data_IF_103374402455
#
_entry.id   IF_103374402455
#
_cell.length_a   1.000
_cell.length_b   1.000
_cell.length_c   1.000
_cell.angle_alpha   90.00
_cell.angle_beta   90.00
_cell.angle_gamma   90.00
#
_symmetry.space_group_name_H-M   'P 1'
#
loop_
_entity.id
_entity.type
_entity.pdbx_description
1 polymer ?
#
# COMPACT_ATOMS: atom_id res chain seq x y z
N UNK A 1 -29.28 5.58 5.00
CA UNK A 1 -29.03 4.85 6.69
C UNK A 1 -27.55 4.72 7.22
N UNK A 2 -26.96 5.89 7.21
CA UNK A 2 -25.64 5.50 7.31
C UNK A 2 -24.85 5.96 8.88
N UNK A 3 -26.51 6.35 9.50
CA UNK A 3 -25.54 6.98 11.24
C UNK A 3 -25.77 5.60 12.19
N UNK A 4 -26.08 4.22 11.90
CA UNK A 4 -26.09 3.30 12.47
C UNK A 4 -24.21 2.64 12.75
N UNK A 5 -23.51 2.70 11.82
CA UNK A 5 -22.41 2.45 11.42
C UNK A 5 -21.46 2.52 12.45
N UNK A 6 -21.02 4.23 12.39
CA UNK A 6 -20.22 4.98 13.77
C UNK A 6 -20.83 4.73 14.97
N UNK A 7 -21.87 4.57 15.57
CA UNK A 7 -22.36 4.24 16.45
C UNK A 7 -22.25 2.49 17.31
N UNK A 8 -21.80 1.99 16.23
CA UNK A 8 -21.42 0.54 16.72
C UNK A 8 -19.74 0.00 16.90
N UNK A 9 -19.07 1.08 16.50
CA UNK A 9 -17.29 1.06 16.59
C UNK A 9 -17.37 1.76 17.98
N UNK A 10 -18.28 3.17 18.56
CA UNK A 10 -17.96 3.64 19.36
C UNK A 10 -18.65 2.54 20.85
N UNK A 11 -19.66 1.58 20.39
CA UNK A 11 -19.60 0.78 21.59
C UNK A 11 -19.35 -0.23 22.20
N UNK A 12 -18.40 -0.32 21.64
CA UNK A 12 -17.30 -1.35 21.49
C UNK A 12 -15.96 -0.76 22.48
N UNK A 13 -15.62 0.40 22.49
CA UNK A 13 -14.07 0.83 22.77
C UNK A 13 -14.40 1.35 23.97
N UNK A 14 -15.61 0.85 24.81
CA UNK A 14 -15.91 1.27 26.19
C UNK A 14 -16.46 -0.54 27.27
N UNK A 15 -15.99 -1.52 26.72
CA UNK A 15 -15.88 -3.22 27.31
C UNK A 15 -14.17 -2.65 27.86
N UNK A 16 -13.74 -2.49 28.85
CA UNK A 16 -12.39 -2.57 29.80
C UNK A 16 -11.73 -3.43 28.79
N UNK A 17 -10.37 -3.55 28.34
CA UNK A 17 -9.56 -3.93 27.54
C UNK A 17 -8.28 -3.97 28.43
N UNK A 18 -7.90 -4.55 29.56
CA UNK A 18 -6.51 -4.38 30.32
C UNK A 18 -5.39 -4.97 29.50
N UNK A 19 -4.41 -3.91 28.85
CA UNK A 19 -3.53 -4.24 27.94
C UNK A 19 -2.87 -5.56 29.32
N UNK A 20 -1.93 -6.51 28.51
CA UNK A 20 -0.44 -7.32 29.50
C UNK A 20 0.42 -6.66 29.30
N UNK A 21 0.82 -6.51 30.84
CA UNK A 21 1.91 -5.80 30.86
C UNK A 21 3.20 -6.92 30.40
N UNK A 22 4.22 -6.46 28.91
CA UNK A 22 5.50 -7.46 29.14
C UNK A 22 6.46 -6.86 29.70
N UNK A 23 7.44 -6.96 30.06
CA UNK A 23 8.68 -6.72 30.96
C UNK A 23 10.07 -6.62 29.79
N UNK A 24 10.18 -5.57 29.29
CA UNK A 24 11.08 -5.67 28.14
C UNK A 24 12.63 -5.64 29.10
N UNK A 25 13.36 -6.39 28.26
CA UNK A 25 14.80 -6.43 28.77
C UNK A 25 15.34 -5.61 28.22
N UNK A 26 15.95 -4.26 29.08
CA UNK A 26 17.17 -3.28 28.60
C UNK A 26 18.30 -3.78 28.02
N UNK A 27 18.52 -3.65 26.83
CA UNK A 27 19.73 -3.91 26.08
C UNK A 27 19.94 -3.90 24.43
N UNK A 28 19.50 -2.68 24.05
CA UNK A 28 19.88 -2.30 22.85
C UNK A 28 20.16 -1.35 22.39
N UNK A 29 21.26 -0.66 21.59
CA UNK A 29 22.09 0.03 21.42
C UNK A 29 21.05 1.31 20.57
N UNK A 30 21.34 2.18 20.80
CA UNK A 30 21.11 3.85 19.39
C UNK A 30 21.16 3.38 17.96
N UNK A 31 20.39 3.47 17.51
CA UNK A 31 20.63 3.50 15.93
C UNK A 31 21.42 4.47 15.46
N UNK A 32 22.87 4.31 15.05
CA UNK A 32 23.31 5.14 14.17
C UNK A 32 23.35 5.58 12.84
N UNK A 33 22.96 6.39 12.08
CA UNK A 33 23.28 6.38 11.18
C UNK A 33 24.28 5.72 9.79
N UNK A 34 24.32 5.20 9.03
CA UNK A 34 25.64 5.03 8.32
C UNK A 34 25.83 6.27 7.52
N UNK A 35 27.32 6.15 7.33
CA UNK A 35 27.60 7.61 6.31
C UNK A 35 27.50 7.28 4.75
N UNK A 36 27.53 8.64 4.25
CA UNK A 36 26.86 8.68 2.76
C UNK A 36 27.81 8.55 1.99
N UNK A 37 27.42 7.11 1.63
CA UNK A 37 27.51 6.40 -0.33
C UNK A 37 26.74 5.39 0.08
N UNK A 38 25.07 5.56 -0.25
CA UNK A 38 24.12 4.41 -0.08
C UNK A 38 24.51 4.02 -1.74
N UNK A 39 24.96 2.15 -1.66
CA UNK A 39 25.25 1.55 -2.55
C UNK A 39 23.02 0.81 -2.46
N UNK A 40 23.31 0.40 -3.56
CA UNK A 40 21.45 0.04 -4.22
C UNK A 40 21.22 -0.72 -2.83
N UNK A 41 21.91 -2.07 -2.45
CA UNK A 41 22.12 -2.87 -1.57
C UNK A 41 21.65 -2.64 -0.33
N UNK A 42 22.43 -1.14 -0.14
CA UNK A 42 22.41 -0.46 1.43
C UNK A 42 20.72 -0.63 1.52
N UNK A 43 20.37 0.12 0.43
CA UNK A 43 18.91 1.21 0.49
C UNK A 43 17.95 0.41 0.23
N UNK A 44 17.85 -0.78 -0.25
CA UNK A 44 17.12 -1.89 -0.37
C UNK A 44 16.84 -2.35 0.95
N UNK A 45 18.04 -3.21 1.60
CA UNK A 45 17.99 -3.21 3.09
C UNK A 45 17.31 -2.23 4.15
N UNK A 46 17.42 -0.84 3.60
CA UNK A 46 16.44 -0.11 4.73
C UNK A 46 14.79 0.13 4.22
N UNK A 47 14.79 -0.56 2.82
CA UNK A 47 13.03 -0.69 2.49
C UNK A 47 12.76 -2.26 3.05
N UNK A 48 13.85 -3.10 2.97
CA UNK A 48 13.18 -4.09 3.34
C UNK A 48 13.55 -4.38 5.23
N UNK A 49 14.45 -3.25 6.04
CA UNK A 49 14.40 -3.26 7.21
C UNK A 49 12.54 -2.48 7.50
N UNK A 50 12.41 -1.55 6.67
CA UNK A 50 11.14 -0.82 7.25
C UNK A 50 9.84 -1.66 6.69
N UNK A 51 10.25 -2.77 5.78
CA UNK A 51 9.37 -4.05 5.54
C UNK A 51 9.08 -5.21 6.59
N UNK A 52 10.53 -5.52 6.92
CA UNK A 52 10.41 -5.94 8.35
C UNK A 52 9.42 -5.72 9.69
N UNK A 53 9.61 -4.24 9.52
CA UNK A 53 8.73 -3.71 10.98
C UNK A 53 7.58 -3.60 10.74
N UNK A 54 6.69 -4.44 9.32
CA UNK A 54 5.78 -3.89 8.90
C UNK A 54 4.54 -4.91 8.31
N UNK A 55 5.32 -5.92 7.96
CA UNK A 55 4.72 -7.12 6.94
C UNK A 55 5.69 -8.22 7.20
N UNK A 56 5.44 -9.52 8.12
CA UNK A 56 6.28 -10.41 7.80
C UNK A 56 5.97 -11.14 6.30
N UNK A 57 7.12 -11.11 5.25
CA UNK A 57 7.12 -11.53 4.10
C UNK A 57 7.63 -13.27 4.15
N UNK A 58 7.85 -14.00 5.15
CA UNK A 58 8.56 -15.00 5.06
C UNK A 58 7.91 -16.44 4.94
N UNK A 59 6.23 -16.46 4.46
CA UNK A 59 6.07 -17.47 4.07
C UNK A 59 4.80 -17.46 3.00
N UNK A 60 5.54 -16.82 1.44
CA UNK A 60 4.86 -17.11 0.51
C UNK A 60 6.05 -17.45 -0.73
N UNK A 61 5.45 -19.08 -1.07
CA UNK A 61 6.10 -19.15 -1.78
C UNK A 61 5.31 -19.67 -3.54
N UNK A 62 5.25 -18.58 -4.45
CA UNK A 62 4.27 -19.31 -5.52
C UNK A 62 4.88 -20.24 -6.53
N UNK A 63 4.48 -20.97 -6.71
CA UNK A 63 4.88 -21.94 -8.04
C UNK A 63 4.56 -21.05 -9.68
N UNK A 64 5.90 -21.22 -10.14
CA UNK A 64 5.58 -21.02 -11.66
C UNK A 64 4.78 -21.94 -13.01
N UNK A 65 4.12 -21.18 -13.16
CA UNK A 65 2.94 -22.30 -14.28
C UNK A 65 3.51 -21.98 -16.03
N UNK A 66 3.63 -22.56 -16.84
CA UNK A 66 3.38 -22.60 -18.07
C UNK A 66 2.80 -22.67 -18.87
N UNK A 67 2.42 -21.83 -20.01
CA UNK A 67 1.56 -21.08 -21.41
C UNK A 67 1.14 -22.96 -21.92
N UNK A 68 -0.54 -22.02 -21.99
CA UNK A 68 -0.84 -22.32 -23.48
C UNK A 68 -2.26 -21.36 -24.19
N UNK A 69 -2.01 -20.82 -25.48
CA UNK A 69 -2.63 -19.81 -26.47
C UNK A 69 -4.14 -20.37 -26.18
N UNK A 70 -5.34 -19.54 -26.63
CA UNK A 70 -5.45 -17.93 -27.18
C UNK A 70 -6.93 -17.72 -27.03
N UNK A 71 -7.53 -16.61 -26.43
CA UNK A 71 -9.36 -16.18 -26.50
C UNK A 71 -9.51 -17.07 -25.41
N UNK A 72 -9.44 -18.14 -24.80
CA UNK A 72 -9.59 -18.98 -23.90
C UNK A 72 -8.75 -18.36 -22.71
N UNK A 73 -7.45 -17.92 -22.92
CA UNK A 73 -6.24 -17.01 -22.25
C UNK A 73 -7.09 -15.71 -21.74
N UNK A 74 -7.70 -15.08 -22.08
CA UNK A 74 -7.90 -13.66 -21.32
C UNK A 74 -8.64 -14.03 -20.15
N UNK A 75 -9.43 -14.67 -20.07
CA UNK A 75 -10.85 -14.69 -18.92
C UNK A 75 -9.86 -15.68 -18.44
N UNK A 76 -8.48 -16.80 -18.92
CA UNK A 76 -7.49 -17.26 -17.42
C UNK A 76 -6.77 -16.72 -17.40
N UNK A 77 -6.34 -15.35 -17.44
CA UNK A 77 -5.08 -14.62 -17.42
C UNK A 77 -5.69 -13.81 -16.07
N UNK A 78 -6.71 -13.16 -15.99
CA UNK A 78 -7.45 -12.05 -14.93
C UNK A 78 -7.55 -13.16 -13.78
N UNK A 79 -8.39 -15.21 -14.22
CA UNK A 79 -8.26 -15.10 -12.73
C UNK A 79 -7.25 -15.82 -12.59
N UNK A 80 -6.11 -16.31 -12.92
CA UNK A 80 -4.54 -16.39 -12.49
C UNK A 80 -4.48 -15.02 -11.72
N UNK A 81 -4.21 -14.09 -12.51
CA UNK A 81 -4.09 -12.82 -11.90
C UNK A 81 -4.63 -12.75 -10.03
N UNK A 82 -5.90 -13.03 -10.27
CA UNK A 82 -7.00 -12.62 -9.01
C UNK A 82 -6.34 -13.74 -7.92
N UNK A 83 -6.20 -14.90 -8.36
CA UNK A 83 -5.71 -16.11 -7.22
C UNK A 83 -4.62 -15.31 -7.01
N UNK A 84 -3.54 -15.17 -7.71
CA UNK A 84 -1.95 -14.11 -7.10
C UNK A 84 -2.52 -12.96 -6.50
N UNK A 85 -3.42 -12.28 -6.73
CA UNK A 85 -3.51 -11.21 -5.62
C UNK A 85 -4.27 -11.61 -4.62
N UNK A 86 -5.39 -12.56 -4.41
CA UNK A 86 -5.69 -13.31 -3.10
C UNK A 86 -4.81 -13.93 -2.53
N UNK A 87 -3.32 -14.29 -2.74
CA UNK A 87 -2.06 -15.24 -1.94
C UNK A 87 -1.50 -13.72 -1.19
N UNK A 88 -1.86 -12.24 -1.27
CA UNK A 88 -1.14 -11.20 -1.10
C UNK A 88 -1.66 -11.23 0.53
N UNK A 89 -1.17 -10.19 1.33
CA UNK A 89 -1.55 -9.53 2.51
C UNK A 89 -2.70 -9.51 1.91
N UNK A 90 -3.93 -9.01 2.99
CA UNK A 90 -5.30 -8.87 2.91
C UNK A 90 -6.38 -9.73 1.85
N UNK A 91 -5.59 -10.61 0.85
CA UNK A 91 -5.96 -11.20 0.32
C UNK A 91 -7.05 -10.46 -1.21
N UNK A 92 -8.20 -10.81 -1.55
CA UNK A 92 -8.56 -10.71 -2.88
C UNK A 92 -9.18 -11.49 -3.50
N UNK A 93 -10.65 -11.91 -2.56
CA UNK A 93 -11.75 -12.86 -2.71
C UNK A 93 -12.36 -12.87 -4.04
N UNK A 94 -12.62 -13.91 -5.00
CA UNK A 94 -13.36 -14.09 -5.90
C UNK A 94 -15.21 -13.65 -5.48
N UNK A 95 -15.65 -13.27 -6.26
CA UNK A 95 -17.07 -12.63 -5.88
C UNK A 95 -18.22 -13.85 -7.07
N UNK A 96 -19.50 -13.60 -6.72
CA UNK A 96 -20.49 -13.91 -7.49
C UNK A 96 -20.76 -13.64 -8.79
N UNK A 97 -20.60 -12.26 -8.89
CA UNK A 97 -20.60 -11.53 -9.70
C UNK A 97 -19.67 -11.37 -10.97
N UNK A 98 -18.11 -11.63 -10.33
CA UNK A 98 -17.01 -11.45 -10.98
C UNK A 98 -16.63 -10.06 -11.46
N UNK A 99 -17.18 -9.16 -10.32
CA UNK A 99 -16.88 -7.82 -10.08
C UNK A 99 -15.12 -7.49 -10.14
N UNK A 100 -14.70 -8.54 -9.04
CA UNK A 100 -13.10 -8.62 -9.26
C UNK A 100 -12.53 -8.69 -10.61
N UNK A 101 -12.93 -9.59 -11.31
CA UNK A 101 -12.30 -9.46 -12.33
C UNK A 101 -12.37 -8.30 -13.73
N UNK A 102 -13.61 -7.38 -13.22
CA UNK A 102 -14.05 -6.37 -14.19
C UNK A 102 -13.09 -5.17 -13.56
N UNK A 103 -12.71 -5.09 -12.12
CA UNK A 103 -11.55 -4.53 -12.12
C UNK A 103 -10.31 -4.45 -12.47
N UNK A 104 -10.06 -5.66 -12.62
CA UNK A 104 -9.04 -6.04 -12.79
C UNK A 104 -8.52 -5.67 -14.33
N UNK A 105 -9.86 -6.03 -15.53
CA UNK A 105 -9.78 -5.97 -16.38
C UNK A 105 -9.52 -4.25 -16.87
N UNK A 106 -9.92 -2.98 -16.03
CA UNK A 106 -9.58 -2.07 -16.33
C UNK A 106 -8.31 -1.36 -15.58
N UNK A 107 -7.70 -2.00 -15.15
CA UNK A 107 -6.06 -1.58 -14.71
C UNK A 107 -5.21 -2.53 -15.22
N UNK A 108 -4.99 -3.26 -15.92
CA UNK A 108 -3.88 -4.57 -16.28
C UNK A 108 -4.54 -4.80 -17.85
N UNK A 109 -3.52 -4.48 -18.61
CA UNK A 109 -3.52 -5.19 -20.13
C UNK A 109 -3.22 -6.91 -19.96
N UNK A 110 -3.66 -7.95 -20.39
CA UNK A 110 -3.59 -9.19 -20.49
C UNK A 110 -2.16 -9.36 -20.12
N UNK A 111 -1.48 -8.93 -20.61
CA UNK A 111 0.02 -8.69 -20.98
C UNK A 111 0.65 -8.55 -19.48
N UNK A 112 0.39 -7.25 -18.70
CA UNK A 112 0.69 -7.08 -17.99
C UNK A 112 0.28 -7.74 -16.65
N UNK A 113 -1.00 -8.68 -16.81
CA UNK A 113 -1.06 -8.96 -15.75
C UNK A 113 -0.49 -10.53 -15.83
N UNK A 114 -0.07 -10.89 -16.88
CA UNK A 114 1.04 -12.01 -16.65
C UNK A 114 2.32 -11.58 -16.54
N UNK A 115 2.54 -10.60 -16.34
CA UNK A 115 4.25 -9.94 -16.19
C UNK A 115 3.86 -9.76 -14.44
N UNK A 116 2.94 -9.06 -13.92
CA UNK A 116 2.76 -8.80 -12.89
C UNK A 116 2.98 -10.62 -11.87
N UNK A 117 1.82 -11.14 -12.63
CA UNK A 117 2.13 -12.99 -11.99
C UNK A 117 3.38 -13.28 -11.79
N UNK A 118 4.43 -12.82 -12.29
CA UNK A 118 5.40 -13.65 -12.33
C UNK A 118 6.47 -12.75 -11.16
N UNK A 119 6.25 -11.11 -10.89
CA UNK A 119 6.58 -10.44 -9.52
C UNK A 119 6.31 -11.40 -8.31
N UNK A 120 7.58 -10.46 -7.37
CA UNK A 120 7.59 -10.55 -6.00
C UNK A 120 7.46 -9.48 -5.06
N UNK A 121 6.72 -10.02 -3.69
CA UNK A 121 6.68 -8.72 -2.99
C UNK A 121 8.03 -7.97 -2.54
N UNK A 122 9.27 -8.73 -2.83
CA UNK A 122 10.77 -8.12 -2.55
C UNK A 122 10.51 -7.21 -3.87
N UNK A 123 11.33 -6.18 -3.58
CA UNK A 123 12.01 -5.47 -4.82
C UNK A 123 13.16 -6.34 -5.47
N UNK A 124 12.77 -5.86 -6.62
CA UNK A 124 13.90 -6.38 -7.60
C UNK A 124 14.29 -5.90 -8.96
N UNK A 125 15.25 -5.57 -9.32
CA UNK A 125 15.67 -5.52 -10.87
C UNK A 125 14.97 -6.19 -12.00
N UNK A 126 15.07 -4.84 -13.30
CA UNK A 126 14.88 -6.01 -14.02
C UNK A 126 15.50 -7.24 -14.67
N UNK A 127 16.81 -7.12 -14.17
CA UNK A 127 17.81 -7.82 -14.58
C UNK A 127 17.35 -9.12 -13.48
N UNK A 128 17.48 -8.57 -12.03
CA UNK A 128 16.77 -10.01 -11.61
C UNK A 128 15.82 -10.67 -12.01
N UNK A 129 14.67 -10.07 -12.16
CA UNK A 129 13.31 -10.61 -12.53
C UNK A 129 13.36 -11.33 -13.97
N UNK A 130 14.59 -10.79 -14.92
CA UNK A 130 14.31 -11.44 -16.43
C UNK A 130 15.30 -13.11 -15.70
N UNK A 131 16.51 -13.05 -14.75
CA UNK A 131 17.33 -14.19 -14.81
C UNK A 131 16.21 -15.04 -13.97
N UNK A 132 15.64 -14.62 -12.75
CA UNK A 132 14.55 -15.04 -12.29
C UNK A 132 13.44 -16.69 -13.04
N UNK A 133 13.00 -15.32 -13.79
CA UNK A 133 11.68 -15.41 -14.90
C UNK A 133 11.78 -16.44 -16.24
N UNK A 134 12.72 -16.04 -16.60
CA UNK A 134 13.82 -16.40 -18.01
C UNK A 134 12.75 -16.22 -18.86
N UNK A 135 12.53 -14.81 -18.64
CA UNK A 135 11.85 -13.50 -19.53
C UNK A 135 13.05 -12.30 -19.94
N UNK A 136 12.69 -12.37 -21.13
CA UNK A 136 13.82 -11.36 -21.94
C UNK A 136 13.69 -9.97 -21.24
N UNK A 137 15.58 -9.57 -20.99
CA UNK A 137 16.02 -8.19 -20.27
C UNK A 137 15.56 -6.99 -21.20
N UNK A 138 15.56 -7.06 -22.64
CA UNK A 138 15.02 -6.05 -22.98
C UNK A 138 13.71 -5.37 -23.12
N UNK A 139 13.84 -4.41 -23.23
CA UNK A 139 12.66 -3.50 -22.49
C UNK A 139 11.99 -3.97 -21.71
N UNK A 140 11.95 -5.16 -20.78
CA UNK A 140 11.84 -5.24 -19.28
C UNK A 140 11.51 -4.26 -18.65
N UNK A 141 12.74 -3.09 -18.39
CA UNK A 141 12.40 -2.23 -17.12
C UNK A 141 11.62 -1.25 -17.66
N UNK A 142 11.41 -0.84 -18.69
CA UNK A 142 10.42 -0.09 -19.58
C UNK A 142 9.43 -0.28 -19.07
N UNK A 143 8.78 -1.53 -19.41
CA UNK A 143 7.84 -1.79 -19.10
C UNK A 143 7.38 -2.12 -18.01
N UNK A 144 8.41 -2.23 -16.80
CA UNK A 144 8.09 -2.57 -15.43
C UNK A 144 7.83 -0.72 -15.32
N UNK A 145 8.42 0.14 -15.33
CA UNK A 145 8.40 1.76 -15.03
C UNK A 145 7.01 2.11 -15.50
N UNK A 146 6.53 1.49 -16.75
CA UNK A 146 5.08 2.08 -17.16
C UNK A 146 4.20 1.36 -16.59
N UNK A 147 3.75 0.12 -16.20
CA UNK A 147 3.13 -0.41 -15.09
C UNK A 147 3.52 0.33 -13.82
N UNK A 148 4.31 0.35 -12.97
CA UNK A 148 4.48 1.35 -11.88
C UNK A 148 3.79 2.93 -12.18
N UNK A 149 3.80 3.77 -13.40
CA UNK A 149 3.06 4.56 -13.54
C UNK A 149 1.40 4.92 -13.95
N UNK A 150 1.39 3.20 -13.71
CA UNK A 150 0.19 2.88 -13.98
C UNK A 150 -0.37 2.50 -12.98
N UNK A 151 0.22 2.10 -11.81
CA UNK A 151 -0.16 1.89 -10.55
C UNK A 151 -0.51 0.69 -10.59
N UNK A 152 0.40 -0.02 -11.53
CA UNK A 152 -0.22 -1.79 -11.24
C UNK A 152 1.32 -2.39 -10.37
N UNK A 153 2.31 -1.74 -9.92
CA UNK A 153 3.00 -2.10 -9.41
C UNK A 153 3.94 -1.11 -8.85
N UNK A 154 5.01 -1.30 -7.54
CA UNK A 154 5.39 -0.33 -6.75
C UNK A 154 6.92 0.06 -6.98
N UNK A 155 7.43 1.23 -7.32
CA UNK A 155 8.77 1.22 -7.98
C UNK A 155 9.65 2.15 -7.20
N UNK A 156 10.79 1.77 -6.66
CA UNK A 156 11.90 3.06 -6.29
C UNK A 156 12.41 3.34 -7.57
N UNK A 157 12.93 4.80 -7.79
CA UNK A 157 14.06 4.70 -9.03
C UNK A 157 15.42 5.72 -8.15
N UNK A 158 16.41 4.97 -8.04
CA UNK A 158 17.29 5.28 -7.39
C UNK A 158 18.84 6.37 -8.60
N UNK A 159 17.60 6.87 -9.78
CA UNK A 159 18.43 7.38 -10.98
C UNK A 159 19.31 6.46 -11.28
N UNK A 160 20.15 6.00 -11.03
CA UNK A 160 20.80 4.22 -12.07
C UNK A 160 20.19 3.45 -12.25
N UNK A 161 19.45 2.75 -11.12
CA UNK A 161 18.94 1.53 -11.10
C UNK A 161 17.27 2.08 -10.38
N UNK A 162 16.12 0.88 -11.32
CA UNK A 162 15.32 0.70 -10.95
C UNK A 162 14.71 -0.16 -10.53
N UNK A 163 13.95 -0.17 -8.73
CA UNK A 163 13.58 -1.74 -8.15
C UNK A 163 12.30 -1.55 -8.16
N UNK A 164 11.46 -2.71 -8.42
CA UNK A 164 9.67 -2.88 -8.47
C UNK A 164 9.63 -4.12 -7.52
N UNK A 165 8.29 -3.84 -7.22
CA UNK A 165 7.64 -5.01 -6.30
C UNK A 165 6.03 -5.10 -6.69
N UNK A 166 5.61 -6.08 -6.12
CA UNK A 166 3.94 -5.98 -6.46
C UNK A 166 3.53 -5.61 -5.13
N UNK A 167 2.30 -5.21 -4.61
CA UNK A 167 1.35 -4.97 -3.63
C UNK A 167 0.13 -5.47 -3.59
N UNK A 168 0.02 -5.86 -2.81
CA UNK A 168 -2.03 -6.00 -2.17
C UNK A 168 -2.90 -4.81 -2.73
N UNK A 169 -4.03 -5.32 -3.37
CA UNK A 169 -5.17 -4.75 -3.24
C UNK A 169 -5.50 -3.36 -2.50
N UNK A 170 -5.41 -3.61 -1.35
CA UNK A 170 -5.57 -2.29 -0.39
C UNK A 170 -4.59 -2.08 0.54
N UNK A 171 -4.07 -0.69 0.59
CA UNK A 171 -2.18 0.06 1.02
C UNK A 171 -1.29 -0.67 -0.23
N UNK A 172 -2.51 -0.66 -1.30
CA UNK A 172 -1.86 -1.03 -2.77
C UNK A 172 -1.99 -0.61 -3.47
N UNK A 173 -2.45 -1.51 -5.03
CA UNK A 173 -3.38 -1.13 -6.12
C UNK A 173 -4.33 -0.52 -6.68
N UNK A 174 -5.23 -0.47 -5.48
CA UNK A 174 -6.56 0.32 -5.28
C UNK A 174 -6.08 1.53 -5.29
N UNK A 175 -5.35 2.09 -3.77
CA UNK A 175 -4.58 3.63 -4.30
C UNK A 175 -3.82 3.94 -5.22
N UNK A 176 -3.20 3.64 -5.57
CA UNK A 176 -2.21 3.97 -6.65
C UNK A 176 -3.55 4.36 -7.71
N UNK A 177 -4.68 3.48 -7.78
CA UNK A 177 -5.37 4.24 -9.15
C UNK A 177 -6.01 5.51 -9.41
N UNK A 178 -5.52 6.40 -7.98
CA UNK A 178 -6.44 7.70 -7.68
C UNK A 178 -6.01 8.47 -8.72
N UNK A 179 -4.89 8.61 -9.91
CA UNK A 179 -5.05 9.37 -11.11
C UNK A 179 -5.68 8.95 -12.66
N UNK A 180 -6.01 7.35 -12.39
CA UNK A 180 -7.00 6.69 -13.16
C UNK A 180 -8.33 6.73 -12.79
N UNK A 181 -8.50 7.01 -11.59
CA UNK A 181 -10.17 6.89 -11.03
C UNK A 181 -11.16 7.49 -11.45
N UNK A 182 -12.05 6.83 -12.23
CA UNK A 182 -13.31 7.38 -12.91
C UNK A 182 -14.75 6.79 -12.18
N UNK A 183 -15.49 7.22 -12.61
CA UNK A 183 -17.25 6.87 -11.83
C UNK A 183 -17.12 5.51 -12.08
N UNK A 184 -16.94 4.90 -13.33
CA UNK A 184 -17.49 3.17 -13.02
C UNK A 184 -16.09 2.42 -12.59
N UNK A 185 -15.30 2.62 -12.51
CA UNK A 185 -14.24 2.21 -11.58
C UNK A 185 -14.83 2.50 -10.16
N UNK A 186 -15.26 3.67 -9.72
CA UNK A 186 -15.47 3.80 -8.15
C UNK A 186 -17.07 2.80 -7.85
N UNK A 187 -17.56 2.66 -9.17
CA UNK A 187 -19.03 1.83 -9.16
C UNK A 187 -18.73 0.53 -8.66
N UNK A 188 -17.58 0.06 -9.87
CA UNK A 188 -17.23 -1.44 -9.36
C UNK A 188 -16.51 -1.83 -7.83
N UNK A 189 -15.67 -0.52 -7.21
CA UNK A 189 -14.83 -0.62 -6.16
C UNK A 189 -16.07 -0.74 -5.10
N UNK A 190 -17.28 -0.16 -5.23
CA UNK A 190 -18.51 -0.05 -4.08
C UNK A 190 -18.68 -1.38 -4.15
N UNK A 191 -19.45 -1.88 -5.38
CA UNK A 191 -19.60 -3.55 -5.47
C UNK A 191 -18.58 -4.30 -4.73
N UNK A 192 -17.71 -4.31 -4.74
CA UNK A 192 -16.35 -5.11 -4.46
C UNK A 192 -16.12 -5.09 -3.03
N UNK A 193 -16.39 -3.43 -2.32
CA UNK A 193 -16.01 -3.58 -1.20
C UNK A 193 -17.22 -4.45 -0.12
N UNK A 194 -18.64 -4.23 -0.68
CA UNK A 194 -19.31 -5.41 -0.23
C UNK A 194 -18.72 -6.75 0.16
N UNK A 195 -17.83 -7.68 -0.49
CA UNK A 195 -17.45 -8.62 -0.55
C UNK A 195 -16.06 -8.43 0.12
N UNK A 196 -14.78 -7.77 -0.05
CA UNK A 196 -13.67 -7.29 0.51
C UNK A 196 -13.79 -6.91 1.86
N UNK A 197 -14.48 -5.39 1.83
CA UNK A 197 -14.67 -4.93 2.66
C UNK A 197 -14.59 -5.82 4.81
N UNK A 198 -15.60 -6.62 4.60
CA UNK A 198 -15.69 -7.56 5.81
C UNK A 198 -14.55 -8.70 6.43
N UNK A 199 -14.02 -8.99 4.71
CA UNK A 199 -12.93 -10.14 5.11
C UNK A 199 -11.82 -9.02 5.48
N UNK A 200 -11.46 -7.75 4.98
CA UNK A 200 -10.20 -7.04 5.23
C UNK A 200 -10.86 -6.76 7.18
N UNK A 201 -11.67 -6.24 7.69
CA UNK A 201 -11.85 -5.74 9.07
C UNK A 201 -12.15 -7.09 10.13
N UNK A 202 -12.24 -8.20 9.49
CA UNK A 202 -12.92 -9.17 10.55
C UNK A 202 -11.37 -10.07 11.12
N UNK A 203 -10.14 -9.60 10.00
CA UNK A 203 -8.92 -9.91 10.21
C UNK A 203 -8.49 -10.49 11.91
N UNK A 204 -7.55 -11.01 12.47
CA UNK A 204 -7.51 -11.21 13.71
C UNK A 204 -6.69 -10.33 14.34
N UNK A 205 -5.62 -9.69 13.68
CA UNK A 205 -4.21 -8.62 14.01
C UNK A 205 -4.84 -7.25 12.37
N UNK A 206 -5.18 -6.51 13.31
CA UNK A 206 -5.59 -4.91 12.85
C UNK A 206 -4.40 -4.39 12.13
N UNK A 207 -5.05 -4.27 10.66
CA UNK A 207 -4.14 -3.74 9.51
C UNK A 207 -3.64 -2.25 9.58
N UNK A 208 -4.83 -1.49 10.32
CA UNK A 208 -5.46 0.09 10.79
C UNK A 208 -5.13 -0.03 12.16
N UNK A 209 -4.26 1.20 12.59
CA UNK A 209 -4.69 1.20 13.95
C UNK A 209 -4.43 3.34 14.03
N UNK A 210 -5.46 3.20 15.03
CA UNK A 210 -5.55 4.47 15.26
C UNK A 210 -4.52 5.53 16.10
N UNK A 211 -3.32 6.34 15.89
CA UNK A 211 -2.65 7.02 16.55
C UNK A 211 -3.13 8.40 17.28
N UNK A 212 -3.32 8.75 18.09
CA UNK A 212 -3.45 10.01 19.00
C UNK A 212 -2.62 10.91 18.26
N UNK A 213 -3.51 11.85 17.62
CA UNK A 213 -2.91 13.49 17.17
C UNK A 213 -2.84 14.39 19.01
N UNK A 214 -1.82 14.60 19.16
CA UNK A 214 -1.64 15.60 20.40
C UNK A 214 -2.08 16.94 20.03
N UNK A 215 -2.62 17.48 20.68
CA UNK A 215 -3.40 18.86 20.64
C UNK A 215 -3.07 19.58 21.57
N UNK A 216 -3.18 19.08 23.18
CA UNK A 216 -2.34 19.48 23.97
C UNK A 216 -1.93 18.70 25.00
N UNK A 217 -0.40 19.18 25.85
CA UNK A 217 -0.28 18.29 26.86
C UNK A 217 -1.01 18.63 28.33
N UNK A 218 -1.73 17.73 28.81
CA UNK A 218 -2.22 17.89 29.86
C UNK A 218 -1.06 17.85 30.66
N UNK A 219 -1.01 19.27 32.09
CA UNK A 219 -0.33 19.19 33.33
C UNK A 219 -0.64 17.72 33.98
N UNK A 220 -0.66 16.63 33.67
CA UNK A 220 -0.60 15.63 34.63
C UNK A 220 0.17 14.52 33.50
N UNK A 221 0.93 13.80 34.29
CA UNK A 221 1.02 12.44 34.18
C UNK A 221 0.55 11.35 33.13
N UNK A 222 0.36 11.70 32.11
CA UNK A 222 -0.65 11.46 31.18
C UNK A 222 0.91 9.68 30.39
N UNK A 223 0.69 8.72 30.53
CA UNK A 223 1.68 7.55 30.06
C UNK A 223 0.83 7.30 28.67
N UNK A 224 2.04 8.15 27.94
CA UNK A 224 1.88 8.54 26.05
C UNK A 224 1.68 7.47 25.66
N UNK A 225 1.45 6.26 24.39
CA UNK A 225 1.25 5.57 23.83
C UNK A 225 2.76 5.62 22.90
N UNK A 226 3.61 4.37 23.10
CA UNK A 226 4.89 4.49 22.60
C UNK A 226 5.24 5.00 20.98
N UNK A 227 4.26 4.97 20.23
CA UNK A 227 4.01 5.18 18.61
C UNK A 227 2.75 6.45 18.98
N UNK A 228 3.89 8.00 18.42
CA UNK A 228 3.17 9.22 18.62
C UNK A 228 3.08 9.89 17.10
N UNK A 229 2.25 10.41 16.65
CA UNK A 229 2.05 10.75 14.99
C UNK A 229 3.23 11.88 15.10
N UNK A 230 3.75 13.02 16.03
CA UNK A 230 4.72 13.34 15.99
C UNK A 230 6.02 12.83 16.05
N UNK A 231 6.28 11.89 16.39
CA UNK A 231 7.39 10.71 16.19
C UNK A 231 7.38 10.08 14.91
N UNK A 232 6.20 9.59 14.65
CA UNK A 232 6.17 9.16 12.69
C UNK A 232 6.68 10.41 11.72
N UNK A 233 6.39 11.90 12.03
CA UNK A 233 6.67 12.41 11.14
C UNK A 233 8.00 12.90 11.28
N UNK A 234 8.47 13.08 12.92
CA UNK A 234 10.00 13.38 12.89
C UNK A 234 10.88 12.45 12.77
N UNK A 235 10.69 11.19 12.27
CA UNK A 235 11.33 9.81 11.55
C UNK A 235 11.33 10.50 10.00
N UNK A 236 10.61 10.75 9.31
CA UNK A 236 10.43 11.08 8.22
C UNK A 236 11.09 11.97 7.51
N UNK A 237 11.89 11.99 6.27
CA UNK A 237 12.61 12.78 5.54
C UNK A 237 12.16 13.11 4.37
N UNK A 238 10.76 12.45 4.33
CA UNK A 238 9.73 13.25 2.67
C UNK A 238 8.67 13.04 3.08
N UNK A 239 8.20 13.73 2.75
CA UNK A 239 6.14 13.99 2.95
C UNK A 239 5.71 14.08 1.64
N UNK A 240 4.64 12.99 1.16
CA UNK A 240 4.30 13.57 -0.08
C UNK A 240 2.46 13.28 0.72
N UNK A 241 1.76 13.94 0.26
CA UNK A 241 0.16 14.32 0.04
C UNK A 241 -0.57 13.83 -1.38
N UNK A 242 -1.78 12.94 -1.39
CA UNK A 242 -2.75 12.63 -2.11
C UNK A 242 -3.82 12.93 -1.78
N UNK A 243 -5.27 13.02 -2.90
CA UNK A 243 -6.09 13.36 -2.36
C UNK A 243 -6.73 11.69 -1.80
N UNK A 244 -7.49 11.87 -0.82
CA UNK A 244 -7.90 10.50 -0.29
C UNK A 244 -8.36 9.75 -0.97
N UNK A 245 -8.20 8.58 -2.10
CA UNK A 245 -8.49 8.03 -2.93
C UNK A 245 -10.40 7.65 -2.17
N UNK A 246 -10.88 7.09 -1.30
CA UNK A 246 -12.00 6.78 -0.29
C UNK A 246 -12.65 7.94 -0.69
N UNK A 247 -12.41 9.44 -0.55
CA UNK A 247 -13.37 10.42 -0.96
C UNK A 247 -13.41 11.17 -1.98
N UNK A 248 -12.80 10.28 -2.92
CA UNK A 248 -12.22 10.65 -4.54
C UNK A 248 -13.37 9.75 -4.70
N UNK A 249 -13.22 8.40 -4.89
CA UNK A 249 -14.60 7.08 -5.12
C UNK A 249 -15.97 7.88 -4.40
N UNK A 250 -16.46 7.93 -3.43
CA UNK A 250 -17.74 8.51 -2.94
C UNK A 250 -17.62 9.73 -3.87
N UNK A 251 -16.88 10.97 -3.75
CA UNK A 251 -17.58 12.05 -4.28
C UNK A 251 -18.21 11.70 -5.84
N UNK A 252 -17.03 10.97 -6.56
CA UNK A 252 -17.27 10.11 -7.93
C UNK A 252 -19.33 9.76 -7.89
N UNK A 253 -19.41 9.29 -6.93
CA UNK A 253 -20.82 8.30 -6.69
C UNK A 253 -21.74 9.56 -6.33
N UNK A 254 -21.46 10.46 -6.24
CA UNK A 254 -22.03 11.99 -5.63
C UNK A 254 -22.52 11.86 -3.61
N UNK A 255 -21.77 11.22 -3.24
CA UNK A 255 -21.74 11.54 -1.85
C UNK A 255 -20.29 12.09 -1.16
N UNK A 256 -19.88 13.11 -2.17
CA UNK A 256 -18.91 14.18 -1.71
C UNK A 256 -19.05 14.75 -0.41
N UNK A 257 -18.43 14.53 0.74
CA UNK A 257 -18.38 15.44 1.92
C UNK A 257 -17.43 16.84 1.93
N UNK A 258 -17.86 17.75 2.78
CA UNK A 258 -17.06 18.85 2.94
C UNK A 258 -15.68 18.81 3.59
N UNK A 259 -15.46 17.57 4.22
CA UNK A 259 -14.15 17.46 4.64
C UNK A 259 -13.08 17.79 3.37
N UNK A 260 -11.65 18.50 3.84
CA UNK A 260 -10.47 18.22 2.67
C UNK A 260 -10.41 16.90 2.05
N UNK A 261 -10.20 17.06 1.19
CA UNK A 261 -9.86 15.86 0.34
C UNK A 261 -8.42 15.65 -0.04
N UNK A 262 -7.45 16.31 -0.48
CA UNK A 262 -6.70 16.07 0.29
C UNK A 262 -5.29 15.82 1.58
N UNK A 263 -5.88 14.33 2.38
CA UNK A 263 -5.19 13.86 3.40
C UNK A 263 -4.57 13.14 3.65
N UNK A 264 -4.73 12.23 2.38
CA UNK A 264 -3.99 10.95 2.52
C UNK A 264 -2.41 11.14 2.31
N UNK A 265 -1.82 11.21 3.57
CA UNK A 265 -0.28 11.72 3.49
C UNK A 265 0.97 10.44 3.44
N UNK A 266 1.45 10.54 2.79
CA UNK A 266 2.52 9.91 2.94
C UNK A 266 4.36 9.95 3.30
N UNK A 267 4.57 8.96 4.25
CA UNK A 267 6.07 9.41 4.71
C UNK A 267 7.00 8.40 4.12
N UNK A 268 8.35 9.13 3.49
CA UNK A 268 9.10 8.21 3.66
C UNK A 268 10.80 8.61 4.17
N UNK A 269 11.21 7.42 4.62
CA UNK A 269 12.59 7.23 5.58
C UNK A 269 13.69 7.80 4.42
N UNK A 270 13.72 8.65 3.36
CA UNK A 270 14.51 9.14 2.42
C UNK A 270 14.05 10.52 1.63
N UNK A 271 15.13 11.49 1.69
CA UNK A 271 14.96 12.46 1.18
C UNK A 271 14.61 12.51 -0.44
N UNK A 272 13.97 13.48 -0.50
CA UNK A 272 13.35 14.10 -1.96
C UNK A 272 12.39 12.60 -2.39
N UNK A 273 12.32 11.68 -1.59
CA UNK A 273 11.56 10.46 -2.52
C UNK A 273 10.47 10.52 -3.19
N UNK A 274 9.69 11.54 -3.02
CA UNK A 274 8.32 12.04 -3.41
C UNK A 274 8.33 12.92 -4.35
N UNK A 275 9.81 13.65 -4.85
CA UNK A 275 10.07 14.69 -5.77
C UNK A 275 9.85 13.58 -7.62
N UNK A 276 8.58 14.15 -7.88
CA UNK A 276 8.61 13.55 -9.55
C UNK A 276 7.69 12.06 -9.54
N UNK A 277 7.47 11.88 -7.84
CA UNK A 277 6.86 10.28 -7.71
C UNK A 277 5.69 10.10 -8.57
N UNK A 278 5.90 8.92 -9.85
CA UNK A 278 4.47 8.64 -10.62
C UNK A 278 3.23 8.58 -9.47
N UNK A 279 3.19 8.05 -8.56
CA UNK A 279 1.47 8.00 -7.81
C UNK A 279 1.50 9.15 -6.57
N UNK A 280 2.39 9.77 -6.24
CA UNK A 280 2.19 10.64 -5.51
C UNK A 280 1.34 11.99 -5.92
N UNK A 281 0.84 12.74 -5.30
CA UNK A 281 0.25 14.66 -5.83
C UNK A 281 1.25 15.38 -6.05
N UNK A 282 1.64 15.55 -4.75
CA UNK A 282 2.36 16.86 -4.28
C UNK A 282 3.47 16.27 -3.25
N UNK A 283 4.67 16.53 -3.46
CA UNK A 283 5.55 16.84 -2.20
C UNK A 283 5.50 17.90 -1.17
N UNK A 284 5.55 17.34 0.18
CA UNK A 284 5.11 18.57 1.00
C UNK A 284 5.90 19.16 2.05
N UNK A 285 5.95 19.87 2.15
CA UNK A 285 7.32 20.28 3.69
C UNK A 285 6.63 19.01 5.14
N UNK A 286 7.72 19.45 5.85
CA UNK A 286 7.33 18.66 7.34
C UNK A 286 5.95 19.49 7.86
N UNK A 287 5.88 20.58 7.56
CA UNK A 287 5.13 21.67 8.79
C UNK A 287 3.92 21.90 8.34
N UNK A 288 3.76 21.91 6.87
CA UNK A 288 2.88 21.15 5.92
C UNK A 288 1.95 19.72 6.41
N UNK A 289 2.97 18.83 6.84
CA UNK A 289 2.52 17.33 6.75
C UNK A 289 1.53 17.26 7.96
N UNK A 290 2.45 18.25 9.01
CA UNK A 290 1.75 18.89 10.86
C UNK A 290 0.36 19.41 10.36
N UNK A 291 -0.08 20.66 9.74
CA UNK A 291 -0.96 21.09 9.39
C UNK A 291 -2.01 20.41 8.90
N UNK A 292 -2.34 19.23 7.83
CA UNK A 292 -3.18 18.31 7.59
C UNK A 292 -3.76 17.53 8.31
N UNK A 293 -2.42 17.40 9.77
CA UNK A 293 -3.29 16.49 10.59
C UNK A 293 -3.89 16.63 11.72
N UNK A 294 -4.20 18.30 11.81
CA UNK A 294 -5.05 19.70 12.81
C UNK A 294 -6.04 19.31 12.61
#
# INVERSE_FOLDING_TARGET
>A
MPWKFQRWIFKKTTAGYAPPTIAVRRGETPFTPPPETHSVASVIDQFHALDRALIDTSLIYIKPQRNHKGKKMTQDIYKKLANVMDTLPNGFPATESGVEIKILKMIFSPEDAELFCDLRLSFETAEQIAERTGRPLEGLDERLKRMWENGQLFGVDFGTVRVYRIMPWVFGIYEFQLKRMNREFAELCEEYEKTFGPQFFDTQVPLMKVVPVEKEIFAGEVSLPYEQVSAIIETGQSFGVNDCICKKEQALLGHRCDRPMEVCLAIAPMPNFFDHHPLVARAISKQEAYDILK
#
